data_IF_175955695250
#
_entry.id   IF_175955695250
#
_cell.length_a   1.000
_cell.length_b   1.000
_cell.length_c   1.000
_cell.angle_alpha   90.00
_cell.angle_beta   90.00
_cell.angle_gamma   90.00
#
_symmetry.space_group_name_H-M   'P 1'
#
loop_
_entity.id
_entity.type
_entity.pdbx_description
1 polymer ?
#
# COMPACT_ATOMS: atom_id res chain seq x y z
N UNK A 1 11.15 -19.82 9.60
CA UNK A 1 11.53 -18.50 8.53
C UNK A 1 11.00 -19.43 7.50
N UNK A 2 10.39 -19.05 6.78
CA UNK A 2 9.78 -19.70 5.26
C UNK A 2 10.92 -20.25 4.43
N UNK A 3 11.92 -19.18 4.44
CA UNK A 3 13.28 -20.05 3.44
C UNK A 3 13.78 -21.44 4.13
N UNK A 4 13.57 -21.46 5.73
CA UNK A 4 14.40 -22.77 6.10
C UNK A 4 13.28 -24.06 6.26
N UNK A 5 12.17 -23.68 6.27
CA UNK A 5 10.85 -24.39 5.78
C UNK A 5 10.99 -25.05 4.46
N UNK A 6 11.89 -24.92 3.80
CA UNK A 6 12.01 -25.50 2.36
C UNK A 6 10.42 -25.54 1.21
N UNK A 7 9.62 -25.16 1.69
CA UNK A 7 7.98 -25.62 0.86
C UNK A 7 7.91 -24.40 0.39
N UNK A 8 8.38 -23.24 0.13
CA UNK A 8 7.95 -22.11 -0.56
C UNK A 8 6.70 -21.47 0.44
N UNK A 9 6.22 -20.43 -0.08
CA UNK A 9 5.11 -19.84 0.50
C UNK A 9 4.35 -18.72 -0.23
N UNK A 10 3.65 -17.73 0.78
CA UNK A 10 3.30 -16.49 0.13
C UNK A 10 3.24 -15.37 0.71
N UNK A 11 3.44 -14.21 0.94
CA UNK A 11 3.75 -12.66 1.59
C UNK A 11 2.94 -11.90 1.04
N UNK A 12 1.93 -11.59 1.80
CA UNK A 12 0.61 -10.26 1.57
C UNK A 12 0.85 -9.10 2.13
N UNK A 13 1.46 -7.89 1.36
CA UNK A 13 1.29 -6.84 2.26
C UNK A 13 0.04 -5.96 1.95
N UNK A 14 -0.53 -5.02 2.35
CA UNK A 14 -1.27 -4.47 2.67
C UNK A 14 -0.84 -2.98 2.72
N UNK A 15 -1.17 -2.30 1.25
CA UNK A 15 -0.80 -0.88 0.31
C UNK A 15 -1.77 0.18 0.79
N UNK A 16 -2.07 0.46 -0.57
CA UNK A 16 -3.40 1.86 -0.73
C UNK A 16 -3.21 1.83 -2.23
N UNK A 17 -4.37 2.37 -2.88
CA UNK A 17 -4.29 2.93 -3.87
C UNK A 17 -3.69 4.10 -3.96
N UNK A 18 -3.16 4.78 -3.21
CA UNK A 18 -2.62 5.84 -2.92
C UNK A 18 -0.73 5.48 -2.89
N UNK A 19 -0.73 4.12 -2.88
CA UNK A 19 0.70 3.71 -3.49
C UNK A 19 0.96 3.33 -4.94
N UNK A 20 -0.10 3.73 -5.34
CA UNK A 20 -0.01 3.84 -7.14
C UNK A 20 -0.26 4.57 -7.61
N UNK A 21 -0.90 5.96 -7.34
CA UNK A 21 -1.25 7.07 -7.77
C UNK A 21 -1.77 7.99 -6.38
N UNK A 22 -0.81 8.89 -6.31
CA UNK A 22 -0.73 9.68 -5.62
C UNK A 22 -2.06 10.83 -4.97
N UNK A 23 -2.13 11.13 -4.18
CA UNK A 23 -3.90 11.25 -3.12
C UNK A 23 -3.20 12.32 -2.95
N UNK A 24 -3.41 13.91 -3.66
CA UNK A 24 -3.70 15.12 -3.13
C UNK A 24 -3.96 15.31 -1.07
N UNK A 25 -2.69 15.81 -1.04
CA UNK A 25 -2.61 16.52 0.70
C UNK A 25 -1.94 15.15 1.53
N UNK A 26 -2.01 13.92 0.74
CA UNK A 26 -1.65 13.05 1.55
C UNK A 26 -0.29 12.28 1.36
N UNK A 27 0.79 13.23 1.03
CA UNK A 27 1.95 12.95 0.70
C UNK A 27 3.36 12.21 1.34
N UNK A 28 2.87 12.21 2.94
CA UNK A 28 3.55 10.98 3.87
C UNK A 28 2.75 10.06 3.83
N UNK A 29 1.90 9.66 3.07
CA UNK A 29 1.30 8.43 3.27
C UNK A 29 1.12 7.20 1.83
N UNK A 30 0.92 8.51 0.74
CA UNK A 30 1.53 7.91 -0.66
C UNK A 30 3.05 7.84 -0.92
N UNK A 31 3.84 8.18 -0.09
CA UNK A 31 5.27 7.77 -0.03
C UNK A 31 5.38 6.99 0.93
N UNK A 32 5.02 6.32 1.72
CA UNK A 32 5.04 5.23 2.56
C UNK A 32 4.52 4.14 1.90
N UNK A 33 3.18 4.33 1.24
CA UNK A 33 2.78 2.84 0.59
C UNK A 33 3.32 3.21 -1.38
N UNK A 34 3.60 3.82 -1.39
CA UNK A 34 4.67 3.50 -2.71
C UNK A 34 5.69 2.78 -1.64
N UNK A 35 6.30 3.50 -0.95
CA UNK A 35 7.65 2.44 0.04
C UNK A 35 7.21 0.79 -0.19
N UNK A 36 5.89 0.60 -0.01
CA UNK A 36 5.37 -0.67 0.63
C UNK A 36 5.19 -1.50 -0.79
N UNK A 37 5.29 -0.68 -1.34
CA UNK A 37 4.91 -1.39 -2.91
C UNK A 37 6.28 -1.51 -3.74
N UNK A 38 7.22 -1.03 -3.43
CA UNK A 38 8.64 -0.93 -3.68
C UNK A 38 9.29 -2.11 -2.92
N UNK A 39 8.83 -2.03 -1.95
CA UNK A 39 9.67 -3.52 -0.63
C UNK A 39 9.09 -4.83 -1.53
N UNK A 40 7.99 -4.44 -1.78
CA UNK A 40 6.93 -6.09 -2.41
C UNK A 40 7.89 -6.29 -3.43
N UNK A 41 7.89 -5.81 -4.26
CA UNK A 41 8.51 -5.85 -5.56
C UNK A 41 9.86 -6.25 -5.55
N UNK A 42 10.67 -5.97 -4.77
CA UNK A 42 12.01 -6.36 -4.36
C UNK A 42 12.15 -7.96 -4.11
N UNK A 43 11.08 -8.38 -3.02
CA UNK A 43 11.16 -9.09 -2.24
C UNK A 43 10.35 -10.28 -2.87
N UNK A 44 9.57 -10.07 -4.25
CA UNK A 44 9.22 -10.89 -4.96
C UNK A 44 10.32 -11.33 -5.79
N UNK A 45 11.24 -10.52 -6.35
CA UNK A 45 12.63 -11.23 -7.02
C UNK A 45 13.33 -11.89 -6.11
N UNK A 46 13.75 -11.30 -4.87
CA UNK A 46 14.80 -11.79 -3.74
C UNK A 46 14.25 -13.37 -3.13
N UNK A 47 12.75 -13.05 -3.17
CA UNK A 47 12.39 -14.84 -3.01
C UNK A 47 11.83 -15.51 -3.74
N UNK A 48 11.46 -15.24 -4.77
CA UNK A 48 11.57 -16.35 -6.26
C UNK A 48 11.84 -17.98 -6.39
N UNK A 49 13.50 -17.09 -6.08
CA UNK A 49 14.08 -18.57 -6.23
C UNK A 49 13.80 -19.91 -4.98
N UNK A 50 13.52 -18.98 -4.13
CA UNK A 50 13.03 -20.15 -2.58
C UNK A 50 11.12 -20.40 -2.76
N UNK A 51 10.73 -20.64 -4.17
CA UNK A 51 9.12 -21.01 -4.16
C UNK A 51 8.74 -20.09 -3.34
N UNK A 52 9.17 -18.81 -2.85
CA UNK A 52 8.09 -17.63 -2.13
C UNK A 52 7.20 -16.83 -2.78
N UNK A 53 6.01 -16.40 -3.32
CA UNK A 53 5.63 -15.41 -3.91
C UNK A 53 5.12 -14.03 -3.07
N UNK A 54 5.51 -12.80 -3.60
CA UNK A 54 4.89 -11.53 -2.88
C UNK A 54 4.15 -10.77 -3.55
N UNK A 55 2.86 -10.46 -2.51
CA UNK A 55 1.83 -9.64 -3.76
C UNK A 55 1.81 -8.39 -2.53
N UNK A 56 0.61 -7.24 -3.15
CA UNK A 56 0.69 -6.24 -2.73
C UNK A 56 -0.75 -6.08 -2.79
N UNK A 57 -1.85 -5.73 -2.20
CA UNK A 57 -3.16 -5.06 -1.97
C UNK A 57 -3.46 -3.81 -2.22
N UNK A 58 -4.04 -3.39 -2.95
CA UNK A 58 -4.18 -1.95 -2.77
C UNK A 58 -5.56 -1.56 -2.08
N UNK A 59 -5.74 -1.25 -1.14
CA UNK A 59 -7.27 -0.96 -1.08
C UNK A 59 -7.60 0.72 -1.49
N UNK A 60 -8.97 0.82 -1.52
CA UNK A 60 -9.54 2.39 -1.49
C UNK A 60 -10.51 2.78 -0.42
N UNK A 61 -11.15 3.27 -0.83
CA UNK A 61 -12.15 3.71 0.14
C UNK A 61 -13.04 2.09 0.96
N UNK A 62 -12.81 1.96 2.28
CA UNK A 62 -13.01 0.59 2.77
C UNK A 62 -13.65 0.91 3.97
N UNK A 63 -15.27 0.48 4.58
CA UNK A 63 -15.58 0.92 5.52
C UNK A 63 -14.85 0.51 6.68
N UNK A 64 -14.15 1.05 7.65
CA UNK A 64 -13.25 0.84 8.45
C UNK A 64 -13.32 1.87 9.42
N UNK A 65 -12.72 2.42 10.54
CA UNK A 65 -12.67 3.68 11.44
C UNK A 65 -11.76 4.37 10.75
N UNK A 66 -10.51 4.20 9.89
CA UNK A 66 -9.94 4.78 8.86
C UNK A 66 -10.23 5.45 7.56
N UNK A 67 -11.31 4.77 7.29
CA UNK A 67 -11.97 5.46 6.14
C UNK A 67 -13.15 6.30 6.39
N UNK A 68 -13.61 6.30 7.76
CA UNK A 68 -14.84 6.77 7.97
C UNK A 68 -14.16 8.08 9.05
N UNK A 69 -13.32 8.02 8.80
CA UNK A 69 -12.11 9.49 9.54
C UNK A 69 -12.92 10.77 8.46
N UNK A 70 -13.05 11.78 8.91
CA UNK A 70 -13.50 13.15 8.25
C UNK A 70 -12.38 14.43 7.75
N UNK A 71 -11.19 13.82 8.36
CA UNK A 71 -10.22 14.97 8.22
C UNK A 71 -9.70 15.08 7.06
N UNK A 72 -9.70 13.61 5.79
CA UNK A 72 -9.56 14.27 4.65
C UNK A 72 -10.51 14.53 3.83
N UNK A 73 -12.14 14.72 4.16
CA UNK A 73 -13.24 15.65 3.78
C UNK A 73 -13.14 16.70 3.84
N UNK A 74 -12.43 17.56 5.48
CA UNK A 74 -12.16 18.61 5.99
C UNK A 74 -11.29 19.28 5.21
N UNK A 75 -9.81 18.68 4.59
CA UNK A 75 -8.87 19.02 3.92
C UNK A 75 -9.10 19.28 2.35
N UNK A 76 -10.45 18.28 1.50
CA UNK A 76 -10.61 18.29 0.81
C UNK A 76 -11.70 20.20 0.37
N UNK A 77 -12.20 20.31 1.21
CA UNK A 77 -13.36 21.19 1.43
C UNK A 77 -12.25 23.03 2.09
N UNK A 78 -11.18 22.65 2.80
CA UNK A 78 -10.64 23.42 2.56
C UNK A 78 -9.44 23.71 1.66
N UNK A 79 -9.01 23.09 0.25
CA UNK A 79 -8.37 23.26 -0.87
C UNK A 79 -9.26 22.20 -1.63
N UNK A 80 -10.13 23.23 -2.18
CA UNK A 80 -11.26 22.85 -3.45
C UNK A 80 -10.51 22.30 -4.51
N UNK A 81 -9.37 23.11 -5.29
CA UNK A 81 -8.83 22.61 -6.09
C UNK A 81 -7.98 20.82 -5.86
N UNK A 82 -7.98 20.70 -4.65
CA UNK A 82 -7.30 19.05 -4.67
C UNK A 82 -8.05 18.20 -5.86
N UNK A 83 -9.76 18.21 -6.15
CA UNK A 83 -10.74 17.59 -6.62
C UNK A 83 -10.91 17.50 -7.94
N UNK A 84 -9.67 18.64 -8.88
CA UNK A 84 -9.30 18.43 -10.44
C UNK A 84 -8.52 17.61 -10.89
#
# INVERSE_FOLDING_TARGET
PMIAAGNGGSIITISSAAGIKAVPGCGHYSASKFGVVGLTNSLAVELGEFGIRVNSVHPYGTDTPMGNDLSMYQMFQDHPNFIH
#
